data_IF_078002458434
#
_entry.id   IF_078002458434
#
_cell.length_a   1.000
_cell.length_b   1.000
_cell.length_c   1.000
_cell.angle_alpha   90.00
_cell.angle_beta   90.00
_cell.angle_gamma   90.00
#
_symmetry.space_group_name_H-M   'P 1'
#
loop_
_entity.id
_entity.type
_entity.pdbx_description
1 polymer ?
#
# COMPACT_ATOMS: atom_id res chain seq x y z
N UNK A 1 4.73 -16.90 2.82
CA UNK A 1 3.57 -16.19 2.37
C UNK A 1 4.08 -14.68 1.85
N UNK A 2 4.99 -13.98 2.91
CA UNK A 2 5.01 -12.65 2.86
C UNK A 2 6.24 -12.38 1.47
N UNK A 3 6.91 -13.56 1.67
CA UNK A 3 7.84 -13.39 0.80
C UNK A 3 7.34 -13.77 -1.01
N UNK A 4 6.41 -14.52 -1.04
CA UNK A 4 6.00 -15.15 -1.94
C UNK A 4 4.86 -13.85 -2.60
N UNK A 5 3.93 -13.20 -1.75
CA UNK A 5 3.64 -11.94 -2.39
C UNK A 5 4.38 -11.33 -2.96
N UNK A 6 5.64 -10.91 -2.35
CA UNK A 6 6.60 -9.97 -2.80
C UNK A 6 7.10 -10.07 -3.90
N UNK A 7 7.41 -11.60 -4.10
CA UNK A 7 8.56 -11.82 -5.44
C UNK A 7 6.66 -11.76 -6.66
N UNK A 8 5.98 -12.09 -6.25
CA UNK A 8 4.99 -12.79 -7.21
C UNK A 8 4.16 -10.94 -7.71
N UNK A 9 4.08 -10.26 -6.98
CA UNK A 9 4.46 -8.61 -7.03
C UNK A 9 5.39 -7.70 -8.17
N UNK A 10 6.33 -8.18 -7.50
CA UNK A 10 7.24 -7.93 -8.45
C UNK A 10 7.40 -7.99 -9.63
N UNK A 11 7.45 -9.76 -9.43
CA UNK A 11 7.24 -10.11 -11.26
C UNK A 11 5.67 -10.10 -11.99
N UNK A 12 4.90 -9.54 -11.24
CA UNK A 12 3.56 -8.46 -12.18
C UNK A 12 4.23 -7.42 -12.86
N UNK A 13 4.82 -6.59 -11.67
CA UNK A 13 5.32 -5.22 -12.06
C UNK A 13 6.45 -4.86 -13.06
N UNK A 14 7.11 -6.57 -13.38
CA UNK A 14 8.24 -6.09 -13.92
C UNK A 14 8.08 -6.45 -15.67
N UNK A 15 6.64 -7.59 -15.77
CA UNK A 15 6.33 -7.85 -16.63
C UNK A 15 5.39 -6.97 -17.18
N UNK A 16 4.13 -6.11 -16.52
CA UNK A 16 3.63 -5.21 -16.81
C UNK A 16 4.74 -3.50 -17.41
N UNK A 17 5.47 -3.43 -16.72
CA UNK A 17 6.95 -2.65 -17.36
C UNK A 17 7.44 -3.01 -18.83
N UNK A 18 7.51 -4.07 -18.79
CA UNK A 18 8.37 -4.76 -20.41
C UNK A 18 7.11 -4.70 -21.57
N UNK A 19 5.78 -5.45 -20.95
CA UNK A 19 4.93 -4.88 -21.96
C UNK A 19 4.68 -3.38 -22.21
N UNK A 20 4.47 -2.23 -21.00
CA UNK A 20 4.37 -1.09 -21.37
C UNK A 20 5.69 -0.53 -22.04
N UNK A 21 6.64 -0.97 -22.54
CA UNK A 21 8.11 -0.65 -23.02
C UNK A 21 8.04 -1.44 -24.41
N UNK A 22 6.95 -2.23 -24.58
CA UNK A 22 6.90 -2.80 -26.31
C UNK A 22 7.79 -3.85 -26.13
N UNK A 23 8.15 -4.96 -25.07
CA UNK A 23 9.73 -5.76 -25.25
C UNK A 23 8.82 -6.64 -26.51
N UNK A 24 8.99 -6.94 -27.16
CA UNK A 24 9.01 -8.13 -28.57
C UNK A 24 7.59 -8.16 -28.76
N UNK A 25 7.12 -6.40 -29.00
CA UNK A 25 6.17 -5.93 -29.62
C UNK A 25 4.87 -6.08 -28.82
N UNK A 26 4.87 -6.55 -27.25
CA UNK A 26 4.08 -6.96 -26.61
C UNK A 26 2.97 -6.03 -26.48
N UNK A 27 3.23 -4.72 -26.33
CA UNK A 27 2.54 -3.34 -26.81
C UNK A 27 1.49 -3.36 -27.26
N UNK A 28 1.57 -3.95 -28.13
CA UNK A 28 0.68 -4.21 -30.14
C UNK A 28 -0.47 -5.02 -29.48
N UNK A 29 -0.08 -6.28 -29.10
CA UNK A 29 -0.98 -7.59 -28.46
C UNK A 29 -1.73 -7.26 -27.25
N UNK A 30 -1.26 -6.83 -26.49
CA UNK A 30 -1.96 -6.84 -25.09
C UNK A 30 -3.17 -5.42 -25.36
N UNK A 31 -4.17 -5.20 -24.81
CA UNK A 31 -5.34 -4.44 -24.83
C UNK A 31 -4.50 -3.79 -23.37
N UNK A 32 -5.28 -2.77 -22.94
CA UNK A 32 -5.02 -1.61 -22.25
C UNK A 32 -5.96 -2.19 -20.85
N UNK A 33 -7.14 -2.91 -21.06
CA UNK A 33 -7.82 -3.52 -19.73
C UNK A 33 -6.58 -4.51 -19.30
N UNK A 34 -5.99 -5.32 -20.03
CA UNK A 34 -5.30 -6.97 -19.50
C UNK A 34 -4.33 -6.03 -18.65
N UNK A 35 -3.47 -5.02 -19.23
CA UNK A 35 -2.59 -4.11 -18.44
C UNK A 35 -2.82 -3.78 -17.41
N UNK A 36 -3.68 -3.24 -17.47
CA UNK A 36 -4.90 -2.56 -16.09
C UNK A 36 -4.81 -3.63 -15.11
N UNK A 37 -5.57 -4.27 -15.03
CA UNK A 37 -5.57 -5.60 -14.53
C UNK A 37 -4.29 -6.45 -13.52
N UNK A 38 -3.19 -6.71 -14.49
CA UNK A 38 -2.01 -6.93 -14.20
C UNK A 38 -1.48 -6.25 -12.97
N UNK A 39 -1.73 -5.02 -13.46
CA UNK A 39 -1.38 -3.91 -12.62
C UNK A 39 -1.97 -3.86 -11.36
N UNK A 40 -2.97 -3.81 -11.24
CA UNK A 40 -4.40 -4.30 -10.10
C UNK A 40 -3.75 -5.29 -9.26
N UNK A 41 -3.42 -6.32 -9.78
CA UNK A 41 -2.98 -7.40 -9.28
C UNK A 41 -1.89 -7.39 -8.54
N UNK A 42 -1.02 -6.39 -9.09
CA UNK A 42 0.49 -6.19 -8.88
C UNK A 42 0.18 -5.51 -7.30
N UNK A 43 -0.55 -4.51 -7.33
CA UNK A 43 -1.01 -3.62 -6.23
C UNK A 43 -1.34 -4.35 -5.05
N UNK A 44 -2.67 -5.09 -5.33
CA UNK A 44 -3.07 -5.96 -4.52
C UNK A 44 -1.99 -7.03 -3.66
N UNK A 45 -1.20 -7.88 -4.41
CA UNK A 45 0.04 -8.14 -3.92
C UNK A 45 0.52 -7.32 -2.96
N UNK A 46 1.18 -6.20 -3.41
CA UNK A 46 2.21 -5.42 -2.62
C UNK A 46 1.43 -4.96 -0.79
N UNK A 47 0.15 -4.74 -1.08
CA UNK A 47 -0.46 -4.44 0.35
C UNK A 47 -0.88 -5.78 0.85
N UNK A 48 -0.68 -6.78 0.30
CA UNK A 48 -0.67 -7.87 0.87
C UNK A 48 0.71 -8.12 2.27
N UNK A 49 1.44 -7.84 0.83
CA UNK A 49 3.12 -8.48 0.99
C UNK A 49 3.17 -7.16 2.80
N UNK A 50 2.86 -5.84 1.99
CA UNK A 50 2.54 -4.32 3.72
C UNK A 50 2.31 -5.26 4.81
N UNK A 51 1.27 -5.42 4.46
CA UNK A 51 0.49 -6.45 6.05
C UNK A 51 0.89 -7.43 6.38
N UNK A 52 1.66 -8.58 5.77
CA UNK A 52 2.19 -9.80 6.00
C UNK A 52 3.54 -9.38 6.71
N UNK A 53 4.39 -7.95 6.47
CA UNK A 53 5.93 -7.55 7.15
C UNK A 53 5.00 -7.56 8.38
N UNK A 54 4.35 -6.53 8.80
CA UNK A 54 4.15 -6.55 10.23
C UNK A 54 4.20 -7.54 11.30
N UNK A 55 3.62 -8.64 11.03
CA UNK A 55 4.08 -10.32 11.19
C UNK A 55 5.32 -10.38 12.11
N UNK A 56 6.16 -10.48 10.70
CA UNK A 56 7.53 -11.27 10.75
C UNK A 56 8.77 -10.67 10.94
N UNK A 57 8.21 -8.74 11.42
CA UNK A 57 9.38 -7.84 11.74
C UNK A 57 10.48 -8.36 13.07
N UNK A 58 10.22 -9.74 13.71
CA UNK A 58 10.97 -10.05 14.90
C UNK A 58 12.26 -11.43 14.07
N UNK A 59 11.83 -12.30 13.10
CA UNK A 59 12.96 -12.88 12.71
C UNK A 59 13.76 -12.32 12.02
N UNK A 60 13.73 -10.74 10.92
CA UNK A 60 14.42 -10.28 10.25
C UNK A 60 15.44 -9.42 11.36
N UNK A 61 15.64 -9.16 12.54
CA UNK A 61 16.16 -8.32 13.60
C UNK A 61 17.39 -9.74 13.61
N UNK A 62 17.03 -11.31 13.22
CA UNK A 62 18.58 -12.07 13.48
C UNK A 62 18.97 -12.45 12.01
N UNK A 63 18.39 -11.98 10.93
CA UNK A 63 19.11 -11.94 9.49
C UNK A 63 18.97 -10.88 8.75
N UNK A 64 20.11 -10.33 8.80
CA UNK A 64 20.26 -8.87 8.51
C UNK A 64 20.59 -8.71 6.77
N UNK A 65 21.50 -9.72 6.06
CA UNK A 65 21.47 -10.12 4.92
C UNK A 65 19.81 -10.33 4.12
N UNK A 66 18.76 -10.96 4.64
CA UNK A 66 17.85 -11.22 4.30
C UNK A 66 16.61 -10.12 4.51
N UNK A 67 16.67 -9.40 5.47
CA UNK A 67 16.21 -7.89 5.44
C UNK A 67 16.36 -6.90 4.66
N UNK A 68 17.82 -6.32 4.26
CA UNK A 68 18.31 -6.00 3.03
C UNK A 68 18.11 -6.40 1.55
N UNK A 69 18.17 -7.39 1.48
CA UNK A 69 18.03 -8.42 0.12
C UNK A 69 16.14 -8.10 -0.08
N UNK A 70 15.43 -8.23 1.35
CA UNK A 70 14.29 -7.62 0.99
C UNK A 70 13.63 -6.40 1.17
N UNK A 71 14.53 -5.20 2.05
CA UNK A 71 13.92 -4.15 1.67
C UNK A 71 14.60 -3.13 0.26
N UNK A 72 15.61 -3.72 -0.28
CA UNK A 72 16.20 -3.43 -1.72
C UNK A 72 14.65 -4.20 -2.47
N UNK A 73 14.57 -4.93 -3.01
CA UNK A 73 13.22 -4.96 -3.44
C UNK A 73 11.56 -4.17 -3.72
N UNK A 74 11.15 -4.22 -1.98
CA UNK A 74 10.01 -3.36 -1.53
C UNK A 74 10.29 -2.08 -2.47
N UNK A 75 11.76 -1.62 -2.23
CA UNK A 75 11.84 -0.26 -3.24
C UNK A 75 11.68 0.13 -4.17
N UNK A 76 12.87 -1.32 -5.06
CA UNK A 76 12.50 -1.52 -6.58
C UNK A 76 10.72 -1.92 -6.83
N UNK A 77 10.29 -2.51 -6.14
CA UNK A 77 8.43 -2.88 -6.36
C UNK A 77 7.90 -1.42 -6.47
N UNK A 78 8.29 -0.49 -5.32
CA UNK A 78 7.01 0.62 -5.61
C UNK A 78 8.01 1.63 -6.87
N UNK A 79 8.96 1.81 -6.72
CA UNK A 79 9.59 2.72 -7.72
C UNK A 79 8.65 2.17 -9.38
N UNK A 80 8.89 0.78 -9.64
CA UNK A 80 8.34 0.59 -10.41
C UNK A 80 6.83 0.39 -10.33
N UNK A 81 5.90 0.35 -9.55
CA UNK A 81 4.93 0.36 -9.07
C UNK A 81 4.16 1.61 -9.62
N UNK A 82 4.84 2.95 -9.08
CA UNK A 82 3.95 4.01 -9.03
C UNK A 82 3.57 4.40 -10.11
N UNK A 83 4.50 4.60 -11.11
CA UNK A 83 4.24 5.53 -12.52
C UNK A 83 3.17 4.82 -13.34
N UNK A 84 3.43 3.19 -13.18
CA UNK A 84 2.74 2.45 -13.87
C UNK A 84 1.49 2.55 -13.41
N UNK A 85 0.84 2.78 -11.74
CA UNK A 85 -0.34 2.60 -11.70
C UNK A 85 -1.03 3.82 -12.25
N UNK A 86 -0.16 5.21 -12.08
CA UNK A 86 -0.95 6.46 -12.36
C UNK A 86 -1.24 6.47 -13.44
N UNK A 87 -0.12 5.37 -14.93
CA UNK A 87 -0.78 5.34 -15.91
C UNK A 87 -2.16 4.53 -16.27
N UNK A 88 -2.07 3.30 -15.49
CA UNK A 88 -3.32 2.73 -15.49
C UNK A 88 -4.95 3.68 -14.81
N UNK A 89 -4.51 4.14 -14.67
CA UNK A 89 -5.86 5.51 -14.11
C UNK A 89 -6.01 6.34 -15.50
N UNK A 90 -5.48 6.37 -16.55
CA UNK A 90 -5.85 7.09 -17.56
C UNK A 90 -5.94 6.50 -18.80
N UNK A 91 -4.63 5.51 -18.80
CA UNK A 91 -5.08 4.71 -19.98
C UNK A 91 -6.40 4.22 -20.42
N UNK A 92 -6.70 4.33 -21.75
CA UNK A 92 -8.04 3.86 -22.65
C UNK A 92 -7.78 2.22 -22.30
N UNK A 93 -9.31 1.29 -21.94
CA UNK A 93 -9.14 0.54 -21.51
C UNK A 93 -9.64 -0.25 -22.76
N UNK A 94 -10.06 0.24 -23.80
CA UNK A 94 -10.63 -0.41 -25.06
C UNK A 94 -9.67 -0.78 -26.06
N UNK A 95 -8.73 0.11 -26.14
CA UNK A 95 -7.69 -0.31 -27.16
C UNK A 95 -6.46 -1.15 -26.88
N UNK A 96 -5.59 -1.45 -27.79
CA UNK A 96 -4.52 -1.64 -27.24
C UNK A 96 -3.55 -0.81 -26.69
N UNK A 97 -2.69 -1.76 -26.19
CA UNK A 97 -1.70 -0.27 -25.24
C UNK A 97 -1.01 0.38 -25.79
N UNK A 98 -0.51 0.19 -27.10
CA UNK A 98 0.39 1.02 -27.48
C UNK A 98 -0.97 2.12 -27.92
N UNK A 99 -2.13 1.94 -28.55
CA UNK A 99 -2.32 3.22 -28.91
C UNK A 99 -2.94 4.07 -27.65
N UNK A 100 -3.20 2.78 -26.52
CA UNK A 100 -3.79 3.89 -25.82
C UNK A 100 -2.73 4.31 -24.90
N UNK A 101 -1.59 4.27 -24.82
CA UNK A 101 -0.32 5.26 -24.31
C UNK A 101 -0.30 6.25 -25.60
N UNK A 102 -0.15 5.87 -26.66
CA UNK A 102 -0.03 7.02 -27.50
C UNK A 102 -0.75 8.40 -27.58
N UNK A 103 -1.99 7.73 -27.72
CA UNK A 103 -3.35 8.86 -27.18
C UNK A 103 -3.17 9.54 -25.61
N UNK A 104 -2.06 8.74 -24.89
CA UNK A 104 -1.58 9.43 -23.29
C UNK A 104 -0.43 10.69 -23.68
N UNK A 105 0.45 10.34 -24.44
CA UNK A 105 1.52 10.91 -24.61
C UNK A 105 1.29 12.19 -25.65
N UNK A 106 -0.17 12.33 -26.72
CA UNK A 106 -0.76 13.13 -27.11
C UNK A 106 -0.90 14.06 -26.68
N UNK A 107 -1.54 13.85 -25.29
CA UNK A 107 -1.98 14.94 -24.30
C UNK A 107 -0.95 15.16 -23.67
N UNK A 108 0.03 16.48 -23.94
CA UNK A 108 0.66 16.71 -22.71
C UNK A 108 0.73 17.73 -21.92
N UNK A 109 -0.54 17.90 -21.93
CA UNK A 109 -1.75 18.59 -20.89
C UNK A 109 -1.72 18.00 -19.63
N UNK A 110 -1.10 17.67 -18.56
CA UNK A 110 -1.27 17.09 -17.21
C UNK A 110 -2.84 17.86 -16.88
N UNK A 111 -3.72 18.24 -17.40
CA UNK A 111 -4.67 19.05 -17.78
C UNK A 111 -5.91 18.36 -17.52
N UNK A 112 -6.10 17.84 -15.95
CA UNK A 112 -7.40 17.02 -15.73
C UNK A 112 -8.52 18.51 -15.44
N UNK A 113 -9.42 17.73 -16.59
CA UNK A 113 -10.49 19.06 -16.30
C UNK A 113 -11.53 19.34 -15.17
N UNK A 114 -11.37 20.18 -14.74
CA UNK A 114 -11.51 20.60 -13.45
C UNK A 114 -13.03 20.64 -13.05
N UNK A 115 -13.62 20.43 -14.49
CA UNK A 115 -15.42 20.24 -14.35
C UNK A 115 -15.82 19.45 -14.29
N UNK A 116 -14.94 18.10 -14.82
CA UNK A 116 -15.20 16.54 -14.34
C UNK A 116 -15.24 16.26 -13.45
N UNK A 117 -16.51 15.71 -12.59
CA UNK A 117 -16.42 15.28 -10.95
C UNK A 117 -15.90 13.88 -11.09
N UNK A 118 -15.77 13.03 -12.11
CA UNK A 118 -15.25 11.80 -12.08
C UNK A 118 -13.65 12.09 -12.24
N UNK A 119 -13.32 12.95 -12.78
CA UNK A 119 -11.69 12.96 -13.07
C UNK A 119 -11.41 13.65 -11.90
N UNK A 120 -11.80 14.51 -10.90
CA UNK A 120 -11.33 14.46 -9.44
C UNK A 120 -11.18 13.74 -8.80
N UNK A 121 -12.45 12.73 -9.02
CA UNK A 121 -12.47 11.57 -8.07
C UNK A 121 -11.43 10.50 -8.42
N UNK A 122 -11.15 9.77 -9.45
CA UNK A 122 -10.25 9.58 -9.87
C UNK A 122 -8.49 10.09 -9.11
N UNK A 123 -8.30 11.23 -9.51
CA UNK A 123 -7.22 12.17 -8.43
C UNK A 123 -7.22 11.59 -7.36
N UNK A 124 -7.63 11.59 -6.66
CA UNK A 124 -8.11 11.87 -5.48
C UNK A 124 -7.66 10.52 -4.84
N UNK A 125 -8.49 9.70 -5.49
CA UNK A 125 -8.31 8.18 -4.92
C UNK A 125 -6.59 7.50 -5.48
N UNK A 126 -6.49 8.32 -6.83
CA UNK A 126 -5.01 7.77 -7.19
C UNK A 126 -3.99 8.17 -6.32
N UNK A 127 -3.90 9.69 -5.49
CA UNK A 127 -3.45 10.13 -4.71
C UNK A 127 -3.32 9.41 -3.50
N UNK A 128 -4.50 8.98 -3.07
CA UNK A 128 -4.67 8.35 -1.64
C UNK A 128 -3.82 7.09 -1.95
N UNK A 129 -4.10 6.39 -2.61
CA UNK A 129 -3.60 4.70 -3.03
C UNK A 129 -1.75 4.98 -2.90
N UNK A 130 -1.61 5.86 -3.67
CA UNK A 130 0.78 6.56 -4.06
C UNK A 130 0.82 6.28 -2.57
N UNK A 131 -0.31 7.55 -1.67
CA UNK A 131 0.24 7.75 -0.24
C UNK A 131 0.34 6.78 0.65
N UNK A 132 -0.89 6.35 0.64
CA UNK A 132 -0.81 4.63 1.34
C UNK A 132 0.52 3.58 1.57
N UNK A 133 0.61 3.95 -0.17
CA UNK A 133 1.72 2.79 -0.50
C UNK A 133 3.20 3.14 -0.04
N UNK A 134 3.36 4.50 -0.14
CA UNK A 134 4.82 4.64 -0.21
C UNK A 134 4.74 5.38 1.48
N UNK A 135 3.92 5.56 2.33
CA UNK A 135 3.98 5.94 3.68
C UNK A 135 4.29 4.39 4.48
N UNK A 136 3.27 3.81 3.78
CA UNK A 136 3.18 2.09 4.42
C UNK A 136 4.53 0.90 4.50
N UNK A 137 5.05 1.44 3.16
CA UNK A 137 6.45 0.72 2.69
C UNK A 137 7.21 1.35 3.61
N UNK A 138 7.21 3.09 3.55
CA UNK A 138 8.62 3.87 4.70
C UNK A 138 8.47 3.43 6.36
N UNK A 139 7.23 3.84 6.52
CA UNK A 139 6.81 2.82 8.15
C UNK A 139 7.54 1.61 7.89
N UNK A 140 7.22 0.66 7.29
CA UNK A 140 7.62 -0.75 7.42
C UNK A 140 9.35 -0.64 7.58
N UNK A 141 10.02 0.20 6.60
CA UNK A 141 11.27 0.31 6.27
C UNK A 141 12.09 0.91 7.47
N UNK A 142 11.55 1.87 8.39
CA UNK A 142 11.73 2.13 9.31
C UNK A 142 11.84 1.61 10.75
N UNK A 143 10.85 0.82 10.62
CA UNK A 143 10.93 -0.14 11.17
C UNK A 143 11.85 -1.47 11.90
N UNK A 144 12.20 -1.75 10.54
CA UNK A 144 13.10 -2.50 10.28
C UNK A 144 14.38 -2.17 10.92
N UNK A 145 14.75 -0.94 10.16
CA UNK A 145 15.79 -0.51 10.49
C UNK A 145 15.98 0.52 11.71
N UNK A 146 15.21 1.04 12.64
CA UNK A 146 14.87 1.95 13.48
C UNK A 146 13.93 1.44 14.79
N UNK A 147 15.56 0.29 15.67
CA UNK A 147 14.54 0.30 16.76
C UNK A 147 13.69 1.23 17.88
N UNK A 148 14.26 2.54 17.48
CA UNK A 148 13.48 3.59 18.52
C UNK A 148 12.34 3.79 17.42
N UNK A 149 12.14 4.08 16.33
CA UNK A 149 11.08 4.03 15.50
C UNK A 149 9.80 3.21 15.87
N UNK A 150 10.21 2.27 16.42
CA UNK A 150 9.57 1.16 16.70
C UNK A 150 8.70 1.24 18.09
N UNK A 151 9.66 1.52 18.82
CA UNK A 151 9.02 2.09 20.11
C UNK A 151 8.46 3.52 20.35
N UNK A 152 8.84 4.48 19.97
CA UNK A 152 7.89 5.62 19.62
C UNK A 152 8.33 6.29 18.28
N UNK A 153 7.83 6.53 17.42
CA UNK A 153 7.72 7.17 15.63
C UNK A 153 7.49 8.35 16.40
N UNK A 154 6.98 8.62 17.06
CA UNK A 154 6.82 10.54 17.44
C UNK A 154 8.30 10.86 17.93
N UNK A 155 9.00 10.19 18.86
CA UNK A 155 10.68 10.42 19.27
C UNK A 155 10.91 10.72 18.12
N UNK A 156 11.02 9.51 17.73
CA UNK A 156 12.01 9.27 16.32
C UNK A 156 11.69 10.75 15.15
N UNK A 157 10.79 10.95 14.68
CA UNK A 157 10.25 12.18 13.97
C UNK A 157 10.95 13.47 14.44
N UNK A 158 10.73 13.59 15.69
CA UNK A 158 11.34 14.75 16.75
C UNK A 158 12.85 14.76 16.43
N UNK A 159 13.24 13.72 16.99
CA UNK A 159 15.09 13.43 16.57
C UNK A 159 15.19 14.12 15.37
N UNK A 160 14.92 12.97 14.38
CA UNK A 160 15.15 13.37 12.76
C UNK A 160 15.00 14.94 12.53
N UNK A 161 13.85 15.26 12.93
CA UNK A 161 13.72 17.26 12.54
C UNK A 161 14.61 17.82 13.32
N UNK A 162 14.90 17.41 14.48
CA UNK A 162 16.00 18.28 15.52
C UNK A 162 16.96 17.84 14.71
N UNK A 163 17.52 17.01 14.08
CA UNK A 163 18.78 16.57 13.55
C UNK A 163 19.32 17.53 12.34
N UNK A 164 17.73 17.93 11.42
CA UNK A 164 18.07 18.25 9.71
C UNK A 164 17.70 19.73 10.49
N UNK A 165 17.06 20.06 11.19
CA UNK A 165 16.84 21.77 11.41
C UNK A 165 17.48 21.89 12.76
N UNK A 166 18.57 21.75 12.91
CA UNK A 166 19.54 21.70 13.73
C UNK A 166 18.53 22.82 15.66
N UNK A 167 17.97 21.81 16.12
CA UNK A 167 17.34 22.47 16.87
C UNK A 167 16.43 21.56 17.85
N UNK A 168 16.59 21.43 19.23
CA UNK A 168 17.71 22.50 20.34
C UNK A 168 18.72 21.23 21.08
N UNK A 169 19.48 21.90 21.81
CA UNK A 169 20.41 20.98 22.38
C UNK A 169 19.41 19.33 22.75
N UNK A 170 20.65 18.90 23.00
CA UNK A 170 21.12 17.15 23.47
C UNK A 170 19.64 17.01 24.69
N UNK A 171 19.72 18.15 25.93
CA UNK A 171 19.00 18.18 27.02
C UNK A 171 17.63 18.81 26.57
N UNK A 172 17.40 19.26 25.77
CA UNK A 172 16.03 19.64 25.40
C UNK A 172 14.77 18.14 24.56
N UNK A 173 15.89 17.37 23.59
CA UNK A 173 15.35 15.98 23.27
C UNK A 173 14.98 14.91 24.13
N UNK A 174 16.07 15.06 24.87
CA UNK A 174 16.24 14.37 26.79
C UNK A 174 14.69 14.73 27.37
N UNK A 175 14.39 15.92 27.38
CA UNK A 175 13.37 16.70 28.33
C UNK A 175 12.21 16.01 27.70
N UNK A 176 12.32 16.44 25.76
CA UNK A 176 10.96 16.25 24.66
C UNK A 176 10.72 14.36 24.84
N UNK A 177 12.12 13.38 24.80
CA UNK A 177 11.38 11.86 25.31
C UNK A 177 10.89 12.08 26.71
N UNK A 178 11.61 12.66 27.70
CA UNK A 178 10.99 12.11 29.31
C UNK A 178 9.52 12.76 28.83
N UNK A 179 9.27 14.00 28.60
CA UNK A 179 7.83 14.31 28.18
C UNK A 179 6.87 13.38 27.64
N UNK A 180 7.19 12.81 26.10
CA UNK A 180 6.49 12.38 25.65
C UNK A 180 6.10 10.75 25.98
N UNK A 181 7.57 10.16 27.01
CA UNK A 181 7.48 9.09 27.88
C UNK A 181 6.08 9.48 29.20
N UNK A 182 6.29 10.47 29.56
CA UNK A 182 5.65 10.99 31.44
C UNK A 182 4.16 11.14 30.40
N UNK A 183 3.79 11.88 29.12
CA UNK A 183 2.70 12.03 28.71
C UNK A 183 1.85 10.90 28.42
N UNK A 184 2.46 9.61 28.24
CA UNK A 184 1.72 8.79 27.71
C UNK A 184 1.59 7.76 29.35
N UNK A 185 2.38 8.67 30.26
CA UNK A 185 1.38 7.95 31.67
C UNK A 185 0.81 8.90 32.53
N UNK A 186 0.90 10.35 31.71
CA UNK A 186 -0.07 11.46 32.24
C UNK A 186 -1.45 11.30 31.73
N UNK A 187 -1.52 10.56 30.26
CA UNK A 187 -2.80 10.01 29.58
C UNK A 187 -3.60 8.89 30.30
N UNK A 188 -2.73 8.02 30.78
CA UNK A 188 -3.04 6.77 31.67
C UNK A 188 -3.59 7.59 33.00
N UNK A 189 -3.03 8.85 33.49
CA UNK A 189 -3.55 9.13 34.27
C UNK A 189 -5.10 10.21 34.57
N UNK A 190 -5.05 10.78 33.09
CA UNK A 190 -6.25 11.82 32.63
C UNK A 190 -7.47 11.28 32.31
N UNK A 191 -6.94 9.35 31.73
CA UNK A 191 -7.78 9.01 31.83
C UNK A 191 -8.99 8.64 33.54
N UNK A 192 -8.58 9.32 34.43
CA UNK A 192 -9.22 9.22 35.95
C UNK A 192 -10.08 10.47 36.17
N UNK A 193 -9.80 11.21 35.09
CA UNK A 193 -10.07 12.93 35.77
C UNK A 193 -11.27 13.48 34.80
N UNK A 194 -12.17 13.79 34.92
CA UNK A 194 -13.26 13.94 33.85
C UNK A 194 -13.22 15.06 33.84
N UNK A 195 -13.46 16.05 32.58
CA UNK A 195 -14.55 17.57 32.33
C UNK A 195 -13.92 17.34 30.88
N UNK A 196 -14.71 17.93 30.30
CA UNK A 196 -14.93 17.96 28.50
C UNK A 196 -15.66 17.35 26.92
N UNK A 197 -16.98 17.15 27.43
CA UNK A 197 -17.12 15.69 26.28
C UNK A 197 -16.17 15.90 24.69
N UNK A 198 -15.86 16.63 24.36
CA UNK A 198 -15.48 16.83 22.88
C UNK A 198 -13.93 16.89 23.20
N UNK A 199 -13.42 16.98 24.45
CA UNK A 199 -12.09 17.18 24.27
C UNK A 199 -11.87 15.88 24.33
N UNK A 200 -12.38 15.29 25.11
CA UNK A 200 -12.59 13.42 25.54
C UNK A 200 -12.77 12.79 24.26
N UNK A 201 -13.60 13.48 23.82
CA UNK A 201 -13.68 12.41 22.33
C UNK A 201 -12.54 12.30 21.57
N UNK A 202 -11.46 13.75 21.04
CA UNK A 202 -10.29 13.56 20.78
C UNK A 202 -9.61 12.72 21.45
N UNK A 203 -9.36 13.14 22.45
CA UNK A 203 -8.26 12.18 23.57
C UNK A 203 -8.75 10.55 23.31
N UNK A 204 -9.43 10.20 23.12
CA UNK A 204 -9.89 9.01 23.40
C UNK A 204 -10.07 8.49 21.89
N UNK A 205 -10.06 9.44 20.74
CA UNK A 205 -10.27 8.75 19.36
C UNK A 205 -8.39 8.74 19.16
N UNK A 206 -7.25 9.58 19.34
CA UNK A 206 -6.15 9.39 19.31
C UNK A 206 -5.43 8.85 20.48
N UNK A 207 -6.10 8.18 21.37
CA UNK A 207 -5.48 6.99 22.45
C UNK A 207 -6.67 6.07 21.97
N UNK A 208 -7.27 5.33 21.46
CA UNK A 208 -7.70 4.14 20.58
C UNK A 208 -6.99 4.68 19.12
N UNK A 209 -6.89 5.43 18.70
CA UNK A 209 -5.41 5.75 17.02
C UNK A 209 -4.44 5.24 17.77
N UNK A 210 -3.53 5.52 18.49
CA UNK A 210 -2.67 5.27 19.37
C UNK A 210 -1.88 3.63 19.74
N UNK A 211 -3.07 3.40 20.28
CA UNK A 211 -3.69 1.59 20.57
C UNK A 211 -3.27 0.97 19.49
N UNK A 212 -4.27 1.48 18.09
CA UNK A 212 -4.74 0.78 17.13
C UNK A 212 -3.25 0.74 16.16
N UNK A 213 -2.35 1.87 16.39
CA UNK A 213 -1.30 2.09 15.19
C UNK A 213 -0.63 0.93 15.80
N UNK A 214 -0.67 0.71 17.16
CA UNK A 214 0.44 -0.43 17.31
C UNK A 214 -0.03 -1.67 17.52
N UNK A 215 -1.52 -1.75 17.59
CA UNK A 215 -2.12 -3.48 17.17
C UNK A 215 -2.04 -3.86 16.45
N UNK A 216 -2.15 -5.36 16.83
CA UNK A 216 -2.28 -5.97 15.42
C UNK A 216 -3.30 -5.77 14.44
N UNK A 217 -4.41 -5.33 15.53
CA UNK A 217 -5.91 -5.45 15.12
C UNK A 217 -6.34 -4.42 14.18
N UNK A 218 -5.24 -2.95 14.53
CA UNK A 218 -5.13 -1.61 13.74
C UNK A 218 -4.85 -2.13 12.32
N UNK A 219 -3.85 -3.18 12.36
CA UNK A 219 -3.18 -3.55 10.97
C UNK A 219 -3.95 -4.54 10.05
N UNK A 220 -5.03 -5.47 10.69
CA UNK A 220 -6.06 -5.76 10.43
C UNK A 220 -7.08 -5.47 9.50
N UNK A 221 -7.40 -3.87 10.37
CA UNK A 221 -8.42 -3.17 10.01
C UNK A 221 -8.25 -2.07 8.67
N UNK A 222 -7.10 -2.13 9.14
CA UNK A 222 -6.21 -1.05 8.11
C UNK A 222 -6.10 -2.18 6.54
N UNK A 223 -6.05 -3.72 6.81
CA UNK A 223 -5.42 -4.42 5.48
C UNK A 223 -7.22 -4.29 5.01
N UNK A 224 -8.19 -5.13 5.79
CA UNK A 224 -9.44 -4.93 4.97
C UNK A 224 -9.88 -3.91 4.22
N UNK A 225 -9.96 -2.44 5.15
CA UNK A 225 -9.20 -1.41 4.44
C UNK A 225 -8.89 -1.47 2.60
N UNK A 226 -8.21 -1.31 2.81
CA UNK A 226 -7.05 -1.38 1.58
C UNK A 226 -7.04 -2.82 0.50
N UNK A 227 -7.58 -3.66 1.52
CA UNK A 227 -8.22 -4.78 0.31
C UNK A 227 -9.38 -4.54 -0.37
N UNK A 228 -10.71 -4.50 0.45
CA UNK A 228 -11.76 -3.54 0.10
C UNK A 228 -11.69 -2.59 -0.70
N UNK A 229 -10.80 -1.30 -0.56
CA UNK A 229 -10.65 -0.37 -1.22
C UNK A 229 -9.89 -0.99 -2.67
N UNK A 230 -9.05 -1.68 -2.63
CA UNK A 230 -8.57 -2.08 -3.88
C UNK A 230 -9.30 -3.07 -4.37
N UNK A 231 -9.96 -4.19 -4.10
CA UNK A 231 -11.05 -4.91 -4.72
C UNK A 231 -12.61 -3.60 -5.38
N UNK A 232 -12.84 -2.40 -4.77
CA UNK A 232 -14.12 -1.98 -5.45
C UNK A 232 -13.32 -0.99 -6.19
N UNK A 233 -11.58 -0.81 -5.88
CA UNK A 233 -11.46 -0.08 -7.57
C UNK A 233 -11.01 -1.25 -9.05
N UNK A 234 -11.11 -2.63 -8.44
CA UNK A 234 -11.20 -3.31 -9.43
C UNK A 234 -12.35 -3.51 -10.16
N UNK A 235 -13.51 -3.87 -9.38
CA UNK A 235 -14.68 -3.97 -9.46
C UNK A 235 -15.11 -2.89 -10.70
N UNK A 236 -15.16 -1.66 -9.85
CA UNK A 236 -15.10 -0.45 -10.64
C UNK A 236 -15.01 -0.33 -11.87
N UNK A 237 -13.41 -0.15 -11.92
CA UNK A 237 -12.67 -0.92 -13.81
C UNK A 237 -13.50 -1.66 -14.39
N UNK A 238 -13.60 -2.66 -13.77
CA UNK A 238 -14.64 -3.96 -14.68
C UNK A 238 -15.70 -3.45 -15.10
N UNK A 239 -16.59 -2.44 -13.99
CA UNK A 239 -17.98 -2.89 -14.39
C UNK A 239 -18.49 -0.42 -15.16
N UNK A 240 -17.79 0.11 -14.96
CA UNK A 240 -17.13 1.04 -15.42
C UNK A 240 -16.61 1.64 -16.09
N UNK A 241 -15.60 0.57 -16.38
CA UNK A 241 -14.25 1.08 -17.16
C UNK A 241 -14.56 1.25 -18.59
N UNK A 242 -15.53 0.70 -19.19
CA UNK A 242 -16.27 0.77 -20.72
C UNK A 242 -16.68 1.72 -20.93
N UNK A 243 -16.43 2.68 -21.48
CA UNK A 243 -17.35 4.22 -21.66
C UNK A 243 -18.19 3.94 -22.78
N UNK A 244 -18.86 4.87 -22.96
CA UNK A 244 -20.40 5.18 -23.04
C UNK A 244 -21.30 4.86 -24.35
N UNK A 245 -20.19 3.95 -25.25
CA UNK A 245 -20.56 3.35 -26.13
C UNK A 245 -20.83 1.53 -26.31
N UNK A 246 -22.16 1.31 -25.86
CA UNK A 246 -22.84 -0.24 -25.70
C UNK A 246 -22.06 -1.24 -26.29
N UNK A 247 -20.87 -0.90 -26.78
CA UNK A 247 -20.25 -2.01 -27.86
C UNK A 247 -19.28 -2.38 -26.46
N UNK A 248 -19.58 -3.54 -25.87
CA UNK A 248 -18.57 -3.73 -24.68
C UNK A 248 -17.43 -4.59 -25.42
N UNK A 249 -15.98 -3.52 -25.41
CA UNK A 249 -15.05 -4.29 -25.76
C UNK A 249 -14.60 -5.46 -24.64
N UNK A 250 -15.31 -5.66 -23.43
CA UNK A 250 -14.61 -6.49 -22.67
C UNK A 250 -14.57 -7.86 -23.26
N UNK A 251 -13.71 -8.08 -24.06
CA UNK A 251 -13.32 -9.48 -24.20
C UNK A 251 -13.27 -10.16 -22.55
N UNK A 252 -13.92 -11.01 -22.46
CA UNK A 252 -13.41 -12.22 -21.10
C UNK A 252 -13.06 -13.66 -21.39
N UNK A 253 -12.60 -13.46 -22.43
CA UNK A 253 -11.14 -14.27 -22.05
C UNK A 253 -10.51 -14.14 -21.59
N UNK A 254 -10.26 -14.68 -20.49
CA UNK A 254 -9.40 -14.61 -18.98
C UNK A 254 -7.89 -15.35 -19.65
N UNK A 255 -7.12 -14.20 -20.34
CA UNK A 255 -5.67 -15.20 -20.52
C UNK A 255 -5.10 -15.59 -19.75
N UNK A 256 -4.03 -16.78 -19.47
CA UNK A 256 -3.49 -17.65 -19.12
C UNK A 256 -2.76 -16.45 -17.82
N UNK A 257 -1.97 -15.78 -18.12
CA UNK A 257 -1.68 -14.92 -16.95
C UNK A 257 -2.42 -13.93 -16.00
N UNK A 258 -3.89 -13.56 -16.74
CA UNK A 258 -4.77 -13.69 -15.68
C UNK A 258 -5.06 -14.75 -14.76
N UNK A 259 -5.66 -15.80 -14.93
CA UNK A 259 -6.06 -17.20 -14.45
C UNK A 259 -4.91 -17.21 -13.39
N UNK A 260 -3.53 -17.30 -13.70
CA UNK A 260 -2.74 -18.02 -13.07
C UNK A 260 -2.55 -16.30 -12.04
N UNK A 261 -2.23 -15.71 -11.76
CA UNK A 261 -2.31 -13.72 -11.11
C UNK A 261 -3.62 -14.25 -9.87
N UNK A 262 -4.59 -14.44 -10.31
CA UNK A 262 -5.65 -14.94 -9.59
C UNK A 262 -5.51 -15.83 -8.86
N UNK A 263 -4.86 -17.06 -9.37
CA UNK A 263 -4.82 -17.95 -9.00
C UNK A 263 -3.40 -18.65 -8.02
N UNK A 264 -2.60 -17.23 -7.97
CA UNK A 264 -1.51 -17.20 -6.57
C UNK A 264 -2.28 -16.28 -5.69
N UNK A 265 -3.64 -15.66 -5.56
CA UNK A 265 -3.66 -14.45 -4.69
C UNK A 265 -4.64 -15.61 -3.88
N UNK A 266 -5.12 -16.75 -4.41
CA UNK A 266 -5.62 -17.50 -3.26
C UNK A 266 -5.02 -18.58 -2.35
N UNK A 267 -3.34 -18.27 -2.56
CA UNK A 267 -2.75 -19.14 -1.94
C UNK A 267 -2.31 -18.51 -0.44
N UNK A 268 -2.36 -17.28 -0.09
CA UNK A 268 -2.27 -16.00 0.83
C UNK A 268 -2.85 -17.29 1.47
N UNK A 269 -4.79 -17.07 1.44
CA UNK A 269 -5.64 -17.41 1.78
C UNK A 269 -5.65 -18.71 2.30
N UNK A 270 -5.12 -19.26 1.30
CA UNK A 270 -4.78 -21.05 2.01
C UNK A 270 -4.05 -21.00 3.00
N UNK A 271 -2.83 -20.65 2.65
CA UNK A 271 -2.28 -20.68 3.92
C UNK A 271 -2.26 -20.33 4.98
N UNK A 272 -3.41 -19.02 5.07
CA UNK A 272 -3.79 -18.61 6.17
C UNK A 272 -4.64 -19.38 6.85
N UNK A 273 -5.31 -20.05 6.34
CA UNK A 273 -5.91 -21.41 6.97
C UNK A 273 -6.13 -22.29 7.39
N UNK A 274 -4.72 -22.39 6.68
CA UNK A 274 -3.52 -23.99 7.42
C UNK A 274 -3.07 -23.81 8.44
N UNK A 275 -2.62 -22.44 8.67
CA UNK A 275 -2.03 -21.70 10.15
C UNK A 275 -3.18 -21.75 11.14
N UNK A 276 -4.35 -21.59 10.79
CA UNK A 276 -5.13 -21.23 11.89
C UNK A 276 -5.62 -22.52 12.23
N UNK A 277 -5.74 -23.58 11.53
CA UNK A 277 -5.68 -24.92 11.95
C UNK A 277 -5.30 -25.23 12.32
N UNK A 278 -3.79 -25.42 12.36
CA UNK A 278 -2.61 -25.99 13.28
C UNK A 278 -2.50 -25.40 14.79
N UNK A 279 -2.82 -23.66 14.62
CA UNK A 279 -2.96 -23.42 15.71
C UNK A 279 -3.90 -23.56 16.66
N UNK A 280 -5.45 -24.17 16.00
CA UNK A 280 -6.26 -24.61 16.66
C UNK A 280 -6.19 -26.10 17.50
N UNK A 281 -5.45 -27.11 16.44
CA UNK A 281 -4.93 -28.36 17.06
C UNK A 281 -4.07 -28.51 17.98
N UNK A 282 -3.20 -26.92 18.23
CA UNK A 282 -1.98 -27.15 19.45
C UNK A 282 -2.82 -26.69 20.87
N UNK A 283 -4.20 -25.77 20.62
CA UNK A 283 -4.58 -25.81 21.97
C UNK A 283 -5.71 -26.36 21.89
N UNK A 284 -5.57 -27.75 21.72
CA UNK A 284 -6.51 -28.63 21.91
C UNK A 284 -5.58 -29.87 22.50
#
# INVERSE_FOLDING_TARGET
>A
MSDQQLITGFSLILATNLIRYGVADLDKTISGYSYCIAMSLSLLSCVTHLSAMAVLRGHYDSNRRLRDTKTFLMVAAIALLLPQFVTCQRVGTSLTLRCALDDLEGDTGLHWDPDDIYVQTFFFATLAMVGILACGYLQRILELYSPRFRESPEAWVAEACASIFSWPSQADINAFNAAAHADQLARERLLLVGLNGLREYFVLVSVIEGEMRGSFFGEIVWFLFYSTFALCQICFFIVWGSGSDWKAPISFTPQFGQILSLGMLILPLLSAIDGYRIVTAAFK
#
